data_IF_666737291913
#
_entry.id   IF_666737291913
#
_cell.length_a   1.000
_cell.length_b   1.000
_cell.length_c   1.000
_cell.angle_alpha   90.00
_cell.angle_beta   90.00
_cell.angle_gamma   90.00
#
_symmetry.space_group_name_H-M   'P 1'
#
loop_
_entity.id
_entity.type
_entity.pdbx_description
1 polymer ?
#
# COMPACT_ATOMS: atom_id res chain seq x y z
N UNK A 1 -59.03 12.71 15.54
CA UNK A 1 -59.75 13.76 16.66
C UNK A 1 -58.28 14.56 17.12
N UNK A 2 -57.58 15.47 16.97
CA UNK A 2 -56.68 16.35 17.83
C UNK A 2 -55.12 15.42 17.16
N UNK A 3 -53.86 16.08 17.33
CA UNK A 3 -54.04 17.60 16.38
C UNK A 3 -52.61 17.46 15.95
N UNK A 4 -52.30 18.89 15.16
CA UNK A 4 -50.71 18.98 15.03
C UNK A 4 -50.44 20.17 15.90
N UNK A 5 -49.41 21.00 15.92
CA UNK A 5 -47.94 20.96 15.23
C UNK A 5 -46.82 21.00 16.05
N UNK A 6 -45.69 21.45 15.45
CA UNK A 6 -44.25 21.84 16.05
C UNK A 6 -43.87 23.80 16.29
N UNK A 7 -42.89 23.61 17.53
CA UNK A 7 -42.86 25.14 17.87
C UNK A 7 -41.54 25.04 17.11
N UNK A 8 -40.84 26.53 16.72
CA UNK A 8 -39.62 27.20 16.00
C UNK A 8 -39.80 28.94 16.26
N UNK A 9 -39.04 29.42 15.98
CA UNK A 9 -38.86 30.72 16.09
C UNK A 9 -38.51 31.68 17.09
N UNK A 10 -37.91 32.71 17.70
CA UNK A 10 -37.13 33.15 16.88
C UNK A 10 -35.96 34.39 17.89
N UNK A 11 -35.17 35.02 16.59
CA UNK A 11 -33.85 36.05 17.31
C UNK A 11 -34.50 36.93 17.68
N UNK A 12 -33.22 37.99 18.21
CA UNK A 12 -33.49 39.09 18.74
C UNK A 12 -31.43 39.36 19.13
N UNK A 13 -30.40 39.41 18.26
CA UNK A 13 -30.57 41.76 18.09
C UNK A 13 -30.08 42.55 19.05
N UNK A 14 -28.87 43.17 18.92
CA UNK A 14 -27.84 43.41 18.55
C UNK A 14 -27.07 44.57 18.63
N UNK A 15 -25.60 44.59 18.29
CA UNK A 15 -24.63 45.83 19.00
C UNK A 15 -24.63 45.94 20.39
N UNK A 16 -23.70 46.47 21.35
CA UNK A 16 -22.41 47.24 20.19
C UNK A 16 -20.92 47.27 21.57
N UNK A 17 -19.78 47.09 20.97
CA UNK A 17 -18.37 47.18 20.04
C UNK A 17 -17.17 47.53 21.05
N UNK A 18 -16.49 48.28 20.15
CA UNK A 18 -15.02 48.75 20.00
C UNK A 18 -14.18 47.49 19.97
N UNK A 19 -13.31 48.04 18.78
CA UNK A 19 -11.48 48.17 18.62
C UNK A 19 -10.60 47.38 19.35
N UNK A 20 -9.79 46.75 18.44
CA UNK A 20 -8.54 46.65 18.22
C UNK A 20 -7.91 45.46 19.28
N UNK A 21 -6.64 44.46 18.84
CA UNK A 21 -5.71 45.02 17.96
C UNK A 21 -4.86 43.84 17.32
N UNK A 22 -4.48 43.68 16.31
CA UNK A 22 -3.43 43.17 15.34
C UNK A 22 -3.26 41.20 15.41
N UNK A 23 -2.70 41.21 14.35
CA UNK A 23 -2.49 39.56 13.81
C UNK A 23 -0.73 39.99 14.51
N UNK A 24 -0.45 37.68 13.99
CA UNK A 24 0.76 37.55 14.20
C UNK A 24 0.69 35.97 13.48
N UNK A 25 1.54 35.72 12.38
CA UNK A 25 1.40 34.50 11.67
C UNK A 25 2.92 33.42 12.33
N UNK A 26 2.52 32.27 12.72
CA UNK A 26 3.49 30.98 12.66
C UNK A 26 3.56 30.54 11.01
N UNK A 27 4.70 30.10 11.07
CA UNK A 27 5.18 29.43 9.74
C UNK A 27 5.38 28.11 9.19
N UNK A 28 4.76 27.36 8.61
CA UNK A 28 4.97 26.11 8.04
C UNK A 28 6.13 26.59 7.10
N UNK A 29 6.89 25.08 7.06
CA UNK A 29 8.01 25.22 6.02
C UNK A 29 8.10 23.71 5.56
N UNK A 30 7.72 23.43 4.04
CA UNK A 30 7.73 22.52 2.94
C UNK A 30 9.06 21.96 2.84
N UNK A 31 8.98 20.94 2.21
CA UNK A 31 10.31 20.13 1.45
C UNK A 31 10.03 20.11 -0.20
N UNK A 32 11.25 20.74 -0.87
CA UNK A 32 11.18 20.76 -2.11
C UNK A 32 12.69 19.93 -2.46
N UNK A 33 12.21 18.96 -3.46
CA UNK A 33 12.54 18.00 -3.65
C UNK A 33 13.34 18.69 -5.29
N UNK A 34 14.75 18.36 -6.16
CA UNK A 34 14.88 18.97 -7.30
C UNK A 34 16.29 18.08 -7.80
N UNK A 35 15.49 17.87 -9.13
CA UNK A 35 16.64 16.11 -9.77
C UNK A 35 17.73 17.84 -10.63
N UNK A 36 19.24 16.63 -10.81
CA UNK A 36 19.98 17.51 -11.91
C UNK A 36 19.63 17.99 -13.50
N UNK A 37 20.70 18.94 -13.47
CA UNK A 37 21.38 18.94 -14.96
C UNK A 37 22.57 19.62 -14.91
N UNK A 38 23.62 18.74 -15.72
CA UNK A 38 24.82 19.54 -15.82
C UNK A 38 24.85 20.78 -16.88
N UNK A 39 25.56 21.33 -17.50
CA UNK A 39 26.02 21.56 -18.47
C UNK A 39 27.36 22.40 -18.58
N UNK A 40 28.42 21.72 -19.61
CA UNK A 40 29.71 22.75 -19.90
C UNK A 40 29.45 24.00 -20.64
N UNK A 41 30.71 24.92 -20.71
CA UNK A 41 30.90 26.02 -21.76
C UNK A 41 32.65 25.79 -21.85
N UNK A 42 32.95 26.83 -22.47
CA UNK A 42 34.26 26.65 -22.84
C UNK A 42 34.88 28.22 -22.32
N UNK A 43 36.33 27.91 -21.99
CA UNK A 43 37.73 28.69 -22.16
C UNK A 43 37.51 29.17 -23.70
N UNK A 44 37.79 30.53 -23.81
CA UNK A 44 39.24 30.83 -23.49
C UNK A 44 39.59 32.66 -22.90
N UNK A 45 40.69 33.03 -22.64
CA UNK A 45 41.30 34.13 -23.00
C UNK A 45 42.53 35.03 -22.15
N UNK A 46 43.79 34.82 -22.36
CA UNK A 46 44.88 35.04 -22.02
C UNK A 46 45.37 36.26 -20.98
N UNK A 47 46.24 36.44 -19.87
CA UNK A 47 47.62 36.41 -20.29
C UNK A 47 48.88 36.77 -19.36
N UNK A 48 50.01 36.68 -19.31
CA UNK A 48 51.01 37.62 -18.55
C UNK A 48 52.10 37.11 -17.81
N UNK A 49 53.19 36.02 -18.10
CA UNK A 49 54.02 35.96 -18.30
C UNK A 49 55.33 36.23 -17.06
N UNK A 50 56.10 35.63 -16.93
CA UNK A 50 57.13 35.93 -15.72
C UNK A 50 57.12 35.66 -14.16
N UNK A 51 57.79 35.32 -13.12
CA UNK A 51 59.44 34.92 -12.90
C UNK A 51 60.19 36.71 -12.41
N UNK A 52 60.48 36.71 -11.40
CA UNK A 52 60.76 35.67 -10.40
C UNK A 52 60.21 36.11 -8.85
N UNK A 53 61.15 35.93 -7.66
CA UNK A 53 62.55 35.40 -7.51
C UNK A 53 62.57 35.17 -5.35
N UNK A 54 63.75 34.72 -5.08
CA UNK A 54 63.31 34.14 -3.23
C UNK A 54 63.82 35.36 -2.65
N UNK A 55 62.92 34.98 -1.06
CA UNK A 55 63.80 35.06 0.04
C UNK A 55 63.22 33.56 0.43
N UNK A 56 64.72 32.94 1.38
CA UNK A 56 64.50 32.13 2.33
C UNK A 56 63.87 32.74 4.24
N UNK A 57 63.14 31.71 4.76
CA UNK A 57 62.84 31.84 6.09
C UNK A 57 62.10 30.70 6.38
N UNK A 58 63.19 29.60 7.52
CA UNK A 58 62.70 28.30 7.92
C UNK A 58 62.57 28.42 9.44
N UNK A 59 61.14 28.10 10.05
CA UNK A 59 60.80 27.62 11.53
C UNK A 59 59.92 26.39 11.45
N UNK A 60 60.28 25.60 12.41
CA UNK A 60 59.41 24.22 12.47
C UNK A 60 58.02 24.81 13.07
N UNK A 61 56.56 24.38 12.49
CA UNK A 61 55.61 24.29 13.35
C UNK A 61 55.24 22.34 13.13
N UNK A 62 54.67 22.40 14.43
CA UNK A 62 54.76 20.86 14.27
C UNK A 62 53.69 20.56 13.67
N UNK A 63 53.59 19.66 12.99
CA UNK A 63 52.79 18.92 12.23
C UNK A 63 52.17 17.65 12.74
N UNK A 64 50.92 18.16 14.03
CA UNK A 64 50.13 17.04 14.77
C UNK A 64 49.10 17.86 13.73
N UNK A 65 49.01 16.39 13.03
CA UNK A 65 48.15 15.89 11.81
C UNK A 65 47.16 15.52 13.30
N UNK A 66 45.61 16.21 12.74
CA UNK A 66 44.83 15.50 13.74
C UNK A 66 44.60 14.08 12.93
N UNK A 67 44.87 12.99 13.48
CA UNK A 67 44.25 11.66 13.32
C UNK A 67 42.50 12.07 13.29
N UNK A 68 42.00 12.81 12.32
CA UNK A 68 40.45 13.44 12.45
C UNK A 68 40.22 11.84 12.56
N UNK A 69 39.42 11.80 13.91
CA UNK A 69 38.08 10.38 14.84
C UNK A 69 37.51 10.90 13.47
N UNK A 70 37.54 9.26 12.78
CA UNK A 70 36.50 9.55 11.62
C UNK A 70 35.27 9.05 13.03
N UNK A 71 34.78 10.05 12.46
CA UNK A 71 33.17 10.07 13.31
C UNK A 71 32.82 8.61 13.23
N UNK A 72 32.40 7.79 14.44
CA UNK A 72 31.85 6.56 14.57
C UNK A 72 29.90 6.45 14.40
N UNK A 73 29.86 7.15 13.19
CA UNK A 73 28.31 6.80 12.30
C UNK A 73 28.12 5.94 12.00
N UNK A 74 27.75 5.06 12.66
CA UNK A 74 26.99 3.51 12.10
C UNK A 74 26.35 4.15 10.74
N UNK A 75 26.24 3.30 9.58
CA UNK A 75 25.17 3.51 8.73
C UNK A 75 23.51 3.30 8.80
N UNK A 76 23.28 4.32 9.36
CA UNK A 76 21.52 4.29 9.99
C UNK A 76 20.42 3.89 8.52
N UNK A 77 19.97 3.13 9.05
CA UNK A 77 18.80 3.20 7.59
C UNK A 77 17.51 3.77 7.95
N UNK A 78 17.57 3.90 9.37
CA UNK A 78 16.41 4.80 10.35
C UNK A 78 15.56 3.43 11.25
N UNK A 79 13.91 4.34 10.98
CA UNK A 79 13.05 2.74 11.18
C UNK A 79 12.64 2.46 10.25
N UNK A 80 12.25 1.43 10.25
CA UNK A 80 11.35 0.51 9.02
C UNK A 80 9.82 0.61 9.71
N UNK A 81 9.16 1.58 9.59
CA UNK A 81 7.89 2.05 10.11
C UNK A 81 7.22 1.11 8.84
N UNK A 82 7.28 0.32 7.87
CA UNK A 82 6.54 -0.37 7.09
C UNK A 82 6.26 -1.70 7.00
N UNK A 83 6.85 -2.22 8.45
CA UNK A 83 7.14 -3.54 9.32
C UNK A 83 6.31 -2.77 10.49
N UNK A 84 5.58 -2.52 11.01
CA UNK A 84 5.11 -2.70 12.31
C UNK A 84 4.98 -4.20 13.14
N UNK A 85 5.74 -4.29 13.28
CA UNK A 85 5.56 -6.06 14.20
C UNK A 85 4.86 -6.13 15.05
N UNK A 86 3.64 -6.66 15.69
CA UNK A 86 2.87 -7.30 16.00
C UNK A 86 2.53 -8.61 16.58
N UNK A 87 2.80 -9.07 18.03
CA UNK A 87 2.51 -10.29 18.38
C UNK A 87 2.48 -10.33 19.57
N UNK A 88 1.86 -11.65 19.97
CA UNK A 88 0.63 -11.76 21.10
C UNK A 88 1.52 -11.76 22.20
N UNK A 89 0.71 -11.22 23.35
CA UNK A 89 1.41 -11.12 24.66
C UNK A 89 1.29 -12.71 25.13
N UNK A 90 2.11 -13.49 26.01
CA UNK A 90 2.11 -14.45 26.41
C UNK A 90 2.62 -15.53 25.34
N UNK A 91 2.75 -15.16 24.58
CA UNK A 91 3.14 -16.26 23.02
C UNK A 91 4.59 -16.11 22.73
N UNK A 92 5.26 -17.57 22.82
CA UNK A 92 6.87 -17.42 21.80
C UNK A 92 6.50 -16.42 20.70
N UNK A 93 7.69 -15.70 20.34
CA UNK A 93 8.16 -14.82 19.18
C UNK A 93 9.23 -14.84 18.72
N UNK A 94 9.49 -14.83 17.19
CA UNK A 94 10.88 -14.63 16.53
C UNK A 94 11.07 -13.17 16.02
N UNK A 95 11.85 -12.46 15.71
CA UNK A 95 12.27 -11.47 14.99
C UNK A 95 13.74 -11.55 14.41
N UNK A 96 13.54 -12.02 12.76
CA UNK A 96 14.79 -11.04 12.24
C UNK A 96 15.32 -10.23 12.00
N UNK A 97 16.60 -10.13 12.12
CA UNK A 97 17.77 -8.56 12.15
C UNK A 97 16.63 -7.78 10.42
N UNK A 98 16.10 -6.83 9.95
CA UNK A 98 15.73 -6.61 8.64
C UNK A 98 16.68 -5.51 7.74
N UNK A 99 18.18 -5.93 7.98
CA UNK A 99 19.21 -5.74 7.48
C UNK A 99 18.85 -7.32 6.62
N UNK A 100 19.02 -8.18 6.83
CA UNK A 100 18.80 -9.59 6.17
C UNK A 100 17.59 -9.61 5.02
N UNK A 101 16.83 -8.87 5.72
CA UNK A 101 15.91 -9.08 4.52
C UNK A 101 15.29 -8.15 3.16
N UNK A 102 15.67 -6.42 3.51
CA UNK A 102 15.49 -5.32 2.98
C UNK A 102 16.46 -4.45 2.33
N UNK A 103 17.56 -4.46 3.38
CA UNK A 103 18.51 -3.37 3.32
C UNK A 103 20.05 -4.11 2.62
N UNK A 104 20.33 -5.28 3.06
CA UNK A 104 21.86 -5.52 2.77
C UNK A 104 21.63 -7.06 1.61
N UNK A 105 22.72 -7.24 0.58
CA UNK A 105 22.67 -8.28 -0.16
C UNK A 105 22.84 -9.41 0.37
N UNK A 106 23.94 -9.65 1.86
CA UNK A 106 24.32 -11.04 1.99
C UNK A 106 23.32 -11.08 3.43
N UNK A 107 23.64 -12.51 3.11
CA UNK A 107 23.16 -13.31 4.76
C UNK A 107 23.70 -13.20 5.80
N UNK A 108 23.03 -13.59 6.77
CA UNK A 108 23.69 -13.39 8.36
C UNK A 108 25.38 -14.29 8.14
N UNK A 109 24.95 -15.46 7.33
CA UNK A 109 26.47 -16.65 7.47
C UNK A 109 27.78 -15.53 6.83
N UNK A 110 27.31 -15.32 5.72
CA UNK A 110 28.22 -14.51 5.13
C UNK A 110 28.72 -13.25 5.82
N UNK A 111 27.93 -12.53 6.33
CA UNK A 111 28.02 -11.41 7.25
C UNK A 111 29.31 -12.02 8.61
N UNK A 112 28.76 -13.16 9.55
CA UNK A 112 29.38 -13.48 10.06
C UNK A 112 30.89 -14.37 9.53
N UNK A 113 31.12 -14.74 8.89
CA UNK A 113 32.04 -15.13 8.29
C UNK A 113 32.88 -14.21 7.76
N UNK A 114 32.71 -13.05 7.52
CA UNK A 114 33.80 -12.04 7.02
C UNK A 114 33.59 -10.77 8.56
N UNK A 115 33.72 -11.86 9.69
CA UNK A 115 33.99 -10.74 11.40
C UNK A 115 33.05 -10.12 11.28
N UNK A 116 31.75 -9.97 11.00
CA UNK A 116 30.84 -9.00 11.35
C UNK A 116 30.05 -9.82 12.65
N UNK A 117 29.81 -8.98 13.60
CA UNK A 117 29.08 -9.14 14.91
C UNK A 117 27.77 -8.36 14.77
N UNK A 118 26.83 -8.84 15.12
CA UNK A 118 24.93 -8.72 15.50
C UNK A 118 25.03 -8.29 16.50
N UNK A 119 24.94 -7.02 17.09
CA UNK A 119 24.21 -6.35 17.96
C UNK A 119 22.80 -6.04 18.11
N UNK A 120 21.87 -6.04 19.43
CA UNK A 120 20.83 -6.00 19.20
C UNK A 120 20.61 -5.10 20.52
N UNK A 121 20.01 -4.03 20.17
CA UNK A 121 19.60 -3.12 21.12
C UNK A 121 18.13 -2.78 21.36
N UNK A 122 17.36 -1.60 22.58
CA UNK A 122 15.86 -1.61 22.25
C UNK A 122 15.92 -0.61 22.93
N UNK A 123 14.96 0.69 22.75
CA UNK A 123 13.95 1.61 23.49
C UNK A 123 12.97 1.08 23.70
N UNK A 124 12.39 1.16 24.99
CA UNK A 124 11.28 0.66 25.98
C UNK A 124 10.18 1.88 25.23
N UNK A 125 9.02 1.72 25.36
CA UNK A 125 7.68 2.41 24.83
C UNK A 125 8.11 4.07 25.84
N UNK A 126 8.21 4.00 27.32
CA UNK A 126 8.37 5.16 27.67
C UNK A 126 10.09 5.53 28.06
N UNK A 127 10.74 5.18 27.25
CA UNK A 127 12.19 5.45 27.42
C UNK A 127 12.71 6.43 26.29
N UNK A 128 13.80 6.94 26.41
CA UNK A 128 14.58 8.37 25.47
C UNK A 128 16.33 7.29 25.17
N UNK A 129 16.28 6.31 26.12
CA UNK A 129 17.53 5.96 25.90
C UNK A 129 17.62 3.98 25.39
N UNK A 130 18.77 4.03 24.14
CA UNK A 130 18.70 3.14 23.54
C UNK A 130 19.83 2.19 24.20
N UNK A 131 18.99 0.86 24.68
CA UNK A 131 20.32 0.09 25.85
C UNK A 131 20.53 -1.28 25.14
N UNK A 132 21.22 -1.94 25.17
CA UNK A 132 21.80 -3.07 24.40
C UNK A 132 20.88 -4.58 25.42
N UNK A 133 20.52 -5.06 24.90
CA UNK A 133 19.16 -6.06 25.00
C UNK A 133 20.29 -6.75 26.21
N UNK A 134 19.93 -6.95 26.94
CA UNK A 134 19.77 -8.09 28.29
C UNK A 134 19.41 -9.63 28.00
N UNK A 135 20.49 -10.43 27.37
CA UNK A 135 20.41 -11.78 26.83
C UNK A 135 20.88 -12.78 28.35
N UNK A 136 20.68 -12.29 29.51
CA UNK A 136 21.10 -13.10 31.01
C UNK A 136 19.82 -12.40 31.64
N UNK A 137 18.31 -12.92 31.05
CA UNK A 137 17.19 -13.02 32.01
C UNK A 137 17.25 -14.16 32.52
N UNK A 138 16.50 -14.57 33.82
CA UNK A 138 15.77 -15.70 33.59
C UNK A 138 15.30 -16.31 32.64
N UNK A 139 15.53 -18.02 32.65
CA UNK A 139 15.25 -18.74 31.89
C UNK A 139 15.25 -18.97 29.84
N UNK A 140 16.51 -18.00 30.29
CA UNK A 140 17.00 -16.82 28.74
C UNK A 140 15.51 -16.99 27.98
N UNK A 141 14.66 -16.00 28.61
CA UNK A 141 13.29 -15.36 28.32
C UNK A 141 13.77 -14.61 26.92
N UNK A 142 14.59 -13.81 26.69
CA UNK A 142 14.90 -13.16 25.58
C UNK A 142 16.53 -13.94 25.55
N UNK A 143 16.35 -14.46 24.37
CA UNK A 143 17.79 -14.83 23.26
C UNK A 143 17.98 -14.46 22.40
N UNK A 144 19.17 -14.36 21.63
CA UNK A 144 19.75 -14.23 20.51
C UNK A 144 20.31 -15.80 19.52
N UNK A 145 19.64 -16.19 18.17
CA UNK A 145 19.92 -17.21 17.73
C UNK A 145 20.16 -16.81 16.30
N UNK A 146 21.50 -16.36 15.87
CA UNK A 146 22.17 -15.78 14.03
C UNK A 146 21.33 -14.21 14.02
N UNK A 147 21.01 -13.98 13.36
CA UNK A 147 20.15 -12.95 12.82
C UNK A 147 18.89 -13.07 13.56
N UNK A 148 18.18 -13.81 14.45
CA UNK A 148 17.42 -13.94 15.02
C UNK A 148 16.93 -13.63 16.50
N UNK A 149 15.89 -12.45 17.05
CA UNK A 149 15.98 -12.32 18.50
C UNK A 149 14.57 -13.50 18.76
N UNK A 150 14.66 -14.25 19.85
CA UNK A 150 14.16 -14.80 20.39
C UNK A 150 13.36 -14.67 21.69
N UNK A 151 12.49 -14.82 21.59
CA UNK A 151 10.82 -14.22 23.14
C UNK A 151 10.44 -15.67 23.77
N UNK A 152 10.26 -15.68 24.81
CA UNK A 152 9.83 -17.10 25.12
C UNK A 152 9.09 -17.17 26.73
N UNK A 153 8.25 -16.47 26.98
CA UNK A 153 7.45 -15.81 25.81
C UNK A 153 8.00 -14.52 25.74
N UNK A 154 6.90 -13.44 24.58
CA UNK A 154 6.73 -12.32 25.12
C UNK A 154 5.61 -11.75 25.45
N UNK A 155 5.94 -10.75 26.38
CA UNK A 155 5.26 -9.71 27.17
C UNK A 155 4.92 -8.36 27.02
N UNK A 156 3.62 -7.83 27.60
CA UNK A 156 3.40 -7.02 27.51
C UNK A 156 4.22 -5.19 27.81
N UNK A 157 5.35 -5.29 28.59
CA UNK A 157 6.37 -4.67 28.63
C UNK A 157 7.45 -5.03 27.62
N UNK A 158 7.89 -5.92 27.04
CA UNK A 158 8.47 -5.88 25.74
C UNK A 158 8.57 -5.18 24.66
N UNK A 159 7.02 -4.26 24.25
CA UNK A 159 6.89 -2.90 23.46
C UNK A 159 7.85 -1.85 23.04
N UNK A 160 8.20 -2.19 22.01
CA UNK A 160 9.12 -0.54 22.14
C UNK A 160 9.87 -0.76 21.12
N UNK A 161 10.56 0.30 20.34
CA UNK A 161 11.59 0.19 18.91
C UNK A 161 12.75 -0.46 19.26
N UNK A 162 13.30 -1.52 18.52
CA UNK A 162 14.38 -2.73 18.34
C UNK A 162 15.14 -2.39 17.39
N UNK A 163 16.41 -1.73 17.54
CA UNK A 163 17.28 -1.84 16.76
C UNK A 163 18.37 -3.34 16.32
N UNK A 164 18.40 -3.90 14.98
CA UNK A 164 19.85 -4.59 15.18
C UNK A 164 20.70 -3.66 14.35
N UNK A 165 21.77 -4.27 14.60
CA UNK A 165 23.18 -3.17 14.35
C UNK A 165 24.39 -4.35 14.26
N UNK A 166 24.74 -4.41 12.70
CA UNK A 166 26.25 -5.25 12.05
C UNK A 166 26.93 -4.67 12.03
N UNK A 167 27.82 -4.77 12.98
CA UNK A 167 29.52 -4.03 13.04
C UNK A 167 31.01 -4.77 13.19
N UNK A 168 31.53 -4.64 12.94
CA UNK A 168 33.24 -4.63 12.90
C UNK A 168 34.12 -3.39 13.26
N UNK A 169 35.01 -3.43 13.42
CA UNK A 169 36.21 -1.92 13.27
C UNK A 169 35.93 -1.19 11.76
N UNK A 170 36.44 -1.20 10.82
CA UNK A 170 35.73 -1.05 9.75
C UNK A 170 34.26 -0.35 9.23
N UNK A 171 33.31 -1.37 9.94
CA UNK A 171 31.76 -1.46 9.24
C UNK A 171 30.87 -1.29 10.41
N UNK A 172 30.11 -0.35 9.89
CA UNK A 172 28.45 -0.58 11.21
C UNK A 172 27.79 0.16 10.02
N UNK A 173 26.44 -0.66 10.57
CA UNK A 173 25.15 -0.35 9.55
C UNK A 173 24.01 -0.63 10.78
N UNK A 174 23.23 -0.04 10.77
CA UNK A 174 22.34 -0.17 11.78
C UNK A 174 20.75 0.32 10.75
N UNK A 175 19.35 -0.49 11.75
CA UNK A 175 17.93 -0.36 11.37
C UNK A 175 17.16 -0.95 12.89
N UNK A 176 16.35 0.21 13.03
CA UNK A 176 15.18 0.32 13.93
C UNK A 176 13.86 -0.06 13.43
N UNK A 177 13.44 -0.94 14.06
CA UNK A 177 11.83 -0.88 13.95
C UNK A 177 11.02 -1.32 15.15
N UNK A 178 9.42 -0.66 15.09
CA UNK A 178 8.81 -0.88 16.28
C UNK A 178 8.36 -2.52 16.41
N UNK A 179 8.47 -2.84 17.50
CA UNK A 179 7.44 -4.04 18.19
C UNK A 179 6.21 -3.60 19.04
N UNK A 180 5.19 -4.25 19.00
CA UNK A 180 3.74 -4.29 19.38
C UNK A 180 3.68 -5.55 20.21
N UNK A 181 3.46 -5.46 20.81
CA UNK A 181 3.25 -6.52 22.09
C UNK A 181 2.17 -6.84 22.64
N UNK A 182 0.97 -7.68 21.67
CA UNK A 182 -0.83 -6.80 21.98
C UNK A 182 -1.35 -8.20 22.97
N UNK A 183 -2.36 -7.73 23.56
CA UNK A 183 -3.21 -8.73 24.82
C UNK A 183 -4.61 -8.88 23.49
N UNK A 184 -4.67 -10.06 24.17
CA UNK A 184 -6.14 -10.39 23.17
C UNK A 184 -7.05 -10.32 23.63
N UNK A 185 -8.50 -10.15 22.95
CA UNK A 185 -9.35 -8.58 23.22
C UNK A 185 -10.21 -9.49 24.01
N UNK A 186 -11.02 -9.03 25.32
CA UNK A 186 -12.01 -9.68 26.07
C UNK A 186 -13.06 -10.46 25.67
N UNK A 187 -12.74 -11.92 25.87
CA UNK A 187 -13.72 -12.76 25.44
C UNK A 187 -13.53 -13.33 23.80
N UNK A 188 -12.06 -12.35 23.26
CA UNK A 188 -12.25 -13.27 21.80
C UNK A 188 -10.74 -14.31 22.09
N UNK A 189 -10.32 -14.91 21.16
CA UNK A 189 -8.72 -15.93 20.74
C UNK A 189 -8.22 -15.03 20.14
N UNK A 190 -8.71 -13.75 19.66
CA UNK A 190 -7.46 -13.11 18.96
C UNK A 190 -7.65 -11.41 19.29
N UNK A 191 -6.58 -10.44 18.80
CA UNK A 191 -6.96 -9.16 19.22
C UNK A 191 -6.89 -8.76 17.35
N UNK A 192 -8.53 -7.59 17.37
CA UNK A 192 -8.37 -6.85 16.19
C UNK A 192 -8.17 -5.84 16.15
N UNK A 193 -6.38 -5.55 16.59
CA UNK A 193 -5.57 -4.94 16.40
C UNK A 193 -4.73 -4.98 15.71
N UNK A 194 -4.68 -6.79 15.58
CA UNK A 194 -3.64 -7.16 14.81
C UNK A 194 -4.17 -7.64 13.19
N UNK A 195 -4.36 -7.31 12.34
CA UNK A 195 -4.46 -7.47 11.37
C UNK A 195 -4.33 -8.65 10.15
N UNK A 196 -4.96 -9.86 10.14
CA UNK A 196 -4.40 -10.62 9.32
C UNK A 196 -4.06 -10.47 8.16
N UNK A 197 -3.67 -11.65 7.58
CA UNK A 197 -2.70 -11.61 6.07
C UNK A 197 -3.99 -12.10 5.42
N UNK A 198 -4.42 -11.39 4.35
CA UNK A 198 -5.50 -12.21 3.40
C UNK A 198 -5.18 -12.75 2.17
N UNK A 199 -5.78 -13.80 2.18
CA UNK A 199 -5.20 -14.72 0.67
C UNK A 199 -6.60 -15.05 0.68
N UNK A 200 -6.47 -14.98 -1.11
CA UNK A 200 -7.61 -14.77 -2.08
C UNK A 200 -7.53 -16.76 -2.42
N UNK A 201 -8.86 -16.80 -2.36
CA UNK A 201 -9.62 -18.67 -2.76
C UNK A 201 -9.81 -18.58 -4.39
N UNK A 202 -9.73 -19.23 -5.20
CA UNK A 202 -11.17 -18.99 -6.30
C UNK A 202 -12.58 -19.59 -5.95
N UNK A 203 -13.21 -19.08 -6.23
CA UNK A 203 -14.85 -19.64 -6.49
C UNK A 203 -14.96 -20.97 -7.04
N UNK A 204 -15.63 -22.06 -6.70
CA UNK A 204 -15.87 -22.94 -6.50
C UNK A 204 -14.12 -24.06 -6.66
N UNK A 205 -13.43 -23.87 -6.66
CA UNK A 205 -12.42 -24.86 -6.47
C UNK A 205 -12.08 -25.44 -5.47
N UNK A 206 -12.13 -27.12 -5.37
CA UNK A 206 -11.87 -27.88 -4.80
C UNK A 206 -10.62 -28.63 -3.99
N UNK A 207 -10.68 -28.83 -2.73
CA UNK A 207 -9.57 -29.67 -2.12
C UNK A 207 -8.45 -28.33 -1.62
N UNK A 208 -8.83 -27.19 -2.02
CA UNK A 208 -8.13 -25.66 -1.29
C UNK A 208 -7.65 -25.96 0.59
N UNK A 209 -6.74 -25.09 0.48
CA UNK A 209 -5.89 -25.10 2.25
C UNK A 209 -5.44 -23.79 2.38
N UNK A 210 -6.57 -23.57 3.16
CA UNK A 210 -5.60 -22.51 4.59
C UNK A 210 -4.57 -23.05 5.26
N UNK A 211 -3.48 -22.72 5.11
CA UNK A 211 -1.86 -23.03 6.10
C UNK A 211 -1.79 -22.17 6.90
N UNK A 212 -1.48 -22.69 8.15
CA UNK A 212 -1.14 -22.08 9.40
C UNK A 212 -0.10 -21.43 9.21
N UNK A 213 0.16 -20.15 9.36
CA UNK A 213 1.62 -19.28 9.18
C UNK A 213 2.03 -19.04 9.82
N UNK A 214 3.26 -18.96 9.72
CA UNK A 214 4.41 -18.31 10.88
C UNK A 214 4.83 -19.30 12.04
N UNK A 215 4.90 -20.73 11.57
CA UNK A 215 4.68 -22.05 12.49
C UNK A 215 5.96 -22.61 12.62
N UNK A 216 6.80 -22.68 11.66
CA UNK A 216 8.15 -23.35 11.22
C UNK A 216 9.14 -22.99 12.12
N UNK A 217 9.62 -23.92 13.02
CA UNK A 217 11.11 -23.59 13.93
C UNK A 217 10.58 -23.24 15.07
N UNK A 218 9.36 -23.26 15.45
CA UNK A 218 9.21 -22.75 16.53
C UNK A 218 9.28 -24.25 17.69
N UNK A 219 9.48 -25.26 17.22
CA UNK A 219 9.74 -26.42 17.81
C UNK A 219 10.19 -27.50 17.15
N UNK A 220 10.90 -28.64 18.10
CA UNK A 220 12.36 -29.46 16.74
C UNK A 220 11.07 -30.41 16.12
N UNK A 221 11.23 -31.18 15.07
CA UNK A 221 10.76 -32.17 14.29
C UNK A 221 10.48 -32.83 15.30
N UNK A 222 11.24 -33.60 16.55
CA UNK A 222 10.76 -34.63 17.24
C UNK A 222 8.94 -34.45 18.24
N UNK A 223 9.09 -33.00 18.15
CA UNK A 223 7.66 -32.43 18.74
C UNK A 223 6.27 -32.10 18.02
N UNK A 224 5.30 -33.21 17.86
CA UNK A 224 4.00 -32.89 17.04
C UNK A 224 3.35 -31.75 17.84
N UNK A 225 2.95 -30.73 17.69
CA UNK A 225 1.85 -29.91 18.04
C UNK A 225 0.81 -30.21 17.98
N UNK A 226 -0.33 -30.05 18.49
CA UNK A 226 -1.32 -29.93 18.39
C UNK A 226 -2.42 -29.05 17.73
N UNK A 227 -2.39 -29.07 16.67
CA UNK A 227 -3.45 -27.72 16.28
C UNK A 227 -4.91 -27.63 16.39
N UNK A 228 -5.40 -26.72 16.39
CA UNK A 228 -7.29 -26.33 16.44
C UNK A 228 -7.33 -25.23 15.77
N UNK A 229 -8.35 -25.46 14.75
CA UNK A 229 -9.28 -24.32 13.94
C UNK A 229 -10.28 -23.52 13.95
N UNK A 230 -10.30 -22.31 13.89
CA UNK A 230 -11.83 -21.36 14.83
C UNK A 230 -11.93 -20.41 13.41
N UNK A 231 -12.84 -20.54 13.61
CA UNK A 231 -13.63 -18.63 12.69
C UNK A 231 -14.68 -18.38 13.48
N UNK A 232 -14.16 -17.38 13.36
CA UNK A 232 -14.68 -16.21 14.82
C UNK A 232 -15.12 -16.74 16.01
N UNK A 233 -13.96 -17.26 16.29
CA UNK A 233 -13.38 -17.73 17.72
C UNK A 233 -14.12 -19.22 18.21
N UNK A 234 -14.99 -19.46 16.84
CA UNK A 234 -15.77 -21.26 17.32
C UNK A 234 -14.82 -21.94 16.74
N UNK A 235 -14.65 -23.40 17.48
CA UNK A 235 -14.29 -24.36 16.77
C UNK A 235 -14.01 -24.98 15.57
N UNK A 236 -13.75 -25.00 14.47
CA UNK A 236 -13.70 -25.49 13.19
C UNK A 236 -13.56 -27.21 13.08
N UNK A 237 -14.93 -27.85 13.96
CA UNK A 237 -14.83 -29.22 13.70
C UNK A 237 -16.47 -30.02 13.31
N UNK A 238 -16.27 -31.41 12.52
CA UNK A 238 -17.47 -31.78 12.43
C UNK A 238 -17.82 -31.74 11.33
N UNK A 239 -17.17 -30.85 10.62
CA UNK A 239 -17.82 -30.30 8.84
C UNK A 239 -16.44 -30.95 7.77
N UNK A 240 -17.50 -31.85 7.55
CA UNK A 240 -17.20 -32.30 6.38
C UNK A 240 -16.70 -31.67 5.13
N UNK A 241 -17.12 -30.66 4.61
CA UNK A 241 -16.43 -29.43 3.92
C UNK A 241 -15.80 -28.66 3.94
N UNK A 242 -15.34 -28.59 5.98
CA UNK A 242 -14.10 -27.71 5.72
C UNK A 242 -13.35 -28.53 6.94
N UNK A 243 -12.27 -29.47 6.97
CA UNK A 243 -12.26 -30.18 7.85
C UNK A 243 -10.87 -30.13 8.23
N UNK A 244 -9.99 -29.67 9.46
CA UNK A 244 -8.77 -29.81 10.30
C UNK A 244 -7.96 -31.23 9.32
N UNK A 245 -7.13 -30.68 9.40
CA UNK A 245 -5.84 -31.74 8.81
C UNK A 245 -4.11 -31.29 9.49
N UNK A 246 -4.21 -31.25 10.77
CA UNK A 246 -2.93 -30.61 11.62
C UNK A 246 -2.47 -29.23 11.38
N UNK A 247 -1.83 -28.93 10.68
CA UNK A 247 -1.51 -27.24 9.98
C UNK A 247 -2.09 -27.05 9.20
N UNK A 248 -2.63 -27.47 8.56
CA UNK A 248 -3.86 -27.19 7.40
C UNK A 248 -5.31 -27.56 7.42
N UNK A 249 -6.30 -26.43 7.28
CA UNK A 249 -7.54 -26.30 7.10
C UNK A 249 -8.04 -26.87 5.62
N UNK A 250 -8.80 -27.94 5.20
CA UNK A 250 -8.96 -28.00 3.73
C UNK A 250 -10.67 -27.22 3.71
N UNK A 251 -10.13 -27.28 2.87
CA UNK A 251 -11.94 -26.61 2.09
C UNK A 251 -12.14 -27.55 1.09
N UNK A 252 -13.23 -28.63 0.87
CA UNK A 252 -13.91 -28.72 0.02
C UNK A 252 -14.08 -28.71 -1.16
N UNK A 253 -15.17 -27.57 -1.11
CA UNK A 253 -15.55 -26.78 -2.03
C UNK A 253 -15.18 -25.41 -1.83
N UNK A 254 -14.64 -24.15 -2.03
CA UNK A 254 -14.57 -22.76 -1.97
C UNK A 254 -16.01 -22.08 -2.52
N UNK A 255 -17.00 -21.72 -1.19
CA UNK A 255 -17.70 -20.92 -1.38
C UNK A 255 -17.89 -19.52 -1.02
N UNK A 256 -18.61 -18.65 -1.12
CA UNK A 256 -18.48 -17.26 -0.77
C UNK A 256 -19.02 -17.50 0.74
N UNK A 257 -20.10 -18.24 1.13
CA UNK A 257 -20.03 -18.44 2.46
C UNK A 257 -19.22 -18.92 3.57
N UNK A 258 -18.13 -18.72 2.89
CA UNK A 258 -16.99 -19.39 3.92
C UNK A 258 -15.87 -18.59 3.82
N UNK A 259 -15.98 -17.61 3.59
CA UNK A 259 -14.94 -15.81 3.65
C UNK A 259 -14.98 -15.51 5.00
N UNK A 260 -14.14 -14.68 5.60
CA UNK A 260 -13.84 -13.89 6.73
C UNK A 260 -12.33 -14.89 7.42
N UNK A 261 -12.27 -14.62 8.91
CA UNK A 261 -11.14 -15.21 9.55
C UNK A 261 -11.07 -16.41 10.19
N UNK A 262 -10.11 -16.92 9.62
CA UNK A 262 -9.73 -18.57 10.28
C UNK A 262 -8.43 -18.33 11.17
N UNK A 263 -8.69 -18.41 12.45
CA UNK A 263 -7.67 -18.59 13.56
C UNK A 263 -7.02 -20.03 13.64
N UNK A 264 -5.64 -20.12 13.36
CA UNK A 264 -5.15 -21.45 14.44
C UNK A 264 -4.55 -21.45 14.87
N UNK A 265 -4.79 -22.61 16.36
CA UNK A 265 -4.54 -21.91 17.67
C UNK A 265 -3.11 -23.35 16.97
N UNK A 266 -2.14 -23.20 17.91
CA UNK A 266 -0.87 -24.50 17.89
C UNK A 266 -0.01 -24.39 19.15
N UNK A 267 -0.86 -25.76 19.75
CA UNK A 267 -0.32 -25.81 21.38
C UNK A 267 0.95 -26.89 20.92
N UNK A 268 2.09 -26.67 21.54
CA UNK A 268 2.92 -27.82 21.98
C UNK A 268 3.85 -27.40 23.39
N UNK A 269 4.65 -28.30 23.52
CA UNK A 269 5.70 -28.68 24.47
C UNK A 269 6.94 -28.76 24.01
N UNK A 270 7.47 -27.87 25.26
CA UNK A 270 9.10 -27.48 25.03
C UNK A 270 9.53 -27.30 26.46
N UNK A 271 10.47 -28.00 26.65
CA UNK A 271 11.32 -28.14 27.98
C UNK A 271 10.22 -28.28 29.61
N UNK A 272 8.85 -29.18 29.74
CA UNK A 272 7.97 -29.50 30.31
C UNK A 272 7.16 -28.00 29.83
N UNK A 273 7.76 -26.95 29.42
CA UNK A 273 6.20 -25.56 29.58
C UNK A 273 5.63 -26.08 28.46
N UNK A 274 4.44 -25.59 28.62
CA UNK A 274 3.12 -25.53 27.47
C UNK A 274 3.02 -24.37 26.69
N UNK A 275 3.19 -24.30 25.47
CA UNK A 275 3.22 -22.74 24.43
C UNK A 275 2.11 -22.85 23.28
N UNK A 276 1.51 -21.72 23.42
CA UNK A 276 0.69 -21.44 22.39
C UNK A 276 1.16 -20.36 21.07
N UNK A 277 0.66 -20.83 19.75
CA UNK A 277 1.04 -19.91 18.73
C UNK A 277 -0.33 -19.16 18.09
N UNK A 278 -0.88 -18.38 18.06
CA UNK A 278 -2.03 -17.44 18.00
C UNK A 278 -1.76 -17.38 16.55
N UNK A 279 -2.48 -17.20 15.14
CA UNK A 279 -2.38 -17.17 13.86
C UNK A 279 -3.76 -17.32 12.72
N UNK A 280 -3.71 -16.01 12.33
CA UNK A 280 -5.40 -15.45 11.93
C UNK A 280 -4.57 -15.52 10.34
N UNK A 281 -5.67 -15.86 9.57
CA UNK A 281 -5.34 -16.07 7.83
C UNK A 281 -6.93 -15.00 7.59
N UNK A 282 -7.06 -14.17 7.15
CA UNK A 282 -8.26 -13.47 6.07
C UNK A 282 -8.54 -14.06 5.07
N UNK A 283 -9.39 -15.13 4.96
CA UNK A 283 -9.93 -15.63 3.82
C UNK A 283 -11.17 -14.72 2.94
N UNK A 284 -10.33 -14.89 1.80
CA UNK A 284 -11.61 -13.70 0.47
C UNK A 284 -11.72 -14.75 -0.78
N UNK A 285 -13.06 -14.75 -1.38
CA UNK A 285 -13.43 -15.55 -2.52
C UNK A 285 -13.15 -14.92 -3.71
N UNK A 286 -12.54 -14.85 -4.29
CA UNK A 286 -11.95 -14.17 -5.94
C UNK A 286 -12.92 -14.69 -7.09
N UNK A 287 -12.90 -14.05 -8.27
CA UNK A 287 -13.68 -15.00 -9.69
C UNK A 287 -12.38 -16.32 -9.94
N UNK A 288 -13.30 -16.81 -10.99
CA UNK A 288 -12.78 -18.37 -10.72
C UNK A 288 -11.80 -17.67 -12.32
N UNK A 289 -10.67 -17.99 -12.36
CA UNK A 289 -10.36 -17.89 -13.62
C UNK A 289 -10.92 -18.72 -15.05
N UNK A 290 -11.48 -20.07 -14.61
CA UNK A 290 -12.01 -20.48 -15.14
C UNK A 290 -13.35 -20.33 -16.00
N UNK A 291 -13.68 -19.02 -15.71
CA UNK A 291 -15.07 -18.55 -15.93
C UNK A 291 -14.37 -16.66 -16.24
N UNK A 292 -13.42 -16.81 -16.15
CA UNK A 292 -12.85 -15.15 -16.51
C UNK A 292 -13.45 -15.17 -17.85
N UNK A 293 -13.73 -13.79 -18.70
CA UNK A 293 -13.70 -13.53 -19.88
C UNK A 293 -13.28 -12.17 -20.70
N UNK A 294 -12.98 -11.93 -21.58
CA UNK A 294 -12.86 -10.85 -22.20
C UNK A 294 -13.54 -9.83 -21.65
N UNK A 295 -13.14 -8.27 -21.80
CA UNK A 295 -13.92 -7.40 -21.32
C UNK A 295 -14.99 -7.18 -22.02
N UNK A 296 -16.13 -6.45 -21.21
CA UNK A 296 -17.64 -6.57 -21.57
C UNK A 296 -18.02 -4.99 -21.02
N UNK A 297 -18.16 -4.59 -22.52
CA UNK A 297 -19.22 -3.10 -22.65
C UNK A 297 -20.70 -3.17 -22.24
N UNK A 298 -21.15 -2.52 -20.94
CA UNK A 298 -22.04 -1.62 -21.00
C UNK A 298 -22.45 -0.24 -21.48
N UNK A 299 -21.40 0.14 -22.07
CA UNK A 299 -21.54 1.68 -22.76
C UNK A 299 -19.83 1.90 -23.74
N UNK A 300 -20.20 2.56 -24.79
CA UNK A 300 -21.20 2.53 -25.81
C UNK A 300 -21.64 1.16 -25.81
N UNK A 301 -23.14 1.11 -26.17
CA UNK A 301 -23.58 0.15 -26.94
C UNK A 301 -24.56 0.57 -28.35
N UNK A 302 -25.17 -0.53 -29.28
CA UNK A 302 -25.64 -0.33 -30.36
C UNK A 302 -26.83 0.29 -30.23
N UNK A 303 -27.50 0.68 -28.94
CA UNK A 303 -28.71 1.14 -28.98
C UNK A 303 -28.81 2.49 -28.38
N UNK A 304 -27.57 3.32 -27.88
CA UNK A 304 -27.47 4.40 -27.44
C UNK A 304 -26.69 5.31 -28.27
N UNK A 305 -27.34 6.60 -28.91
CA UNK A 305 -27.31 7.76 -29.85
C UNK A 305 -27.12 8.90 -28.81
N UNK A 306 -25.75 9.62 -29.04
CA UNK A 306 -25.74 10.93 -28.16
C UNK A 306 -25.92 11.68 -29.39
N UNK A 307 -26.98 12.22 -29.06
CA UNK A 307 -27.38 13.59 -30.22
C UNK A 307 -27.66 14.70 -29.55
N UNK A 308 -26.69 15.55 -30.08
CA UNK A 308 -26.19 16.63 -29.18
C UNK A 308 -26.13 18.27 -30.45
N UNK A 309 -26.23 19.10 -29.70
CA UNK A 309 -26.20 20.95 -30.57
C UNK A 309 -24.62 21.06 -31.02
N UNK A 310 -24.24 21.45 -31.94
CA UNK A 310 -22.78 22.27 -32.28
C UNK A 310 -22.72 23.33 -30.85
N UNK A 311 -21.37 23.02 -30.12
CA UNK A 311 -21.58 24.08 -29.16
C UNK A 311 -22.27 23.89 -27.52
N UNK A 312 -22.54 22.26 -27.65
CA UNK A 312 -22.95 21.88 -26.34
C UNK A 312 -21.26 20.78 -25.97
N UNK A 313 -21.63 20.09 -24.98
CA UNK A 313 -20.41 19.90 -24.38
C UNK A 313 -20.41 17.92 -25.08
N UNK A 314 -19.43 17.22 -25.40
CA UNK A 314 -19.39 16.20 -25.79
C UNK A 314 -19.09 15.23 -24.85
N UNK A 315 -19.93 14.44 -24.00
CA UNK A 315 -19.98 13.28 -22.75
C UNK A 315 -20.44 11.93 -23.43
N UNK A 316 -19.46 10.93 -23.68
CA UNK A 316 -19.47 9.76 -24.02
C UNK A 316 -18.43 8.86 -22.30
N UNK A 317 -19.45 8.35 -21.94
CA UNK A 317 -18.95 7.41 -20.33
C UNK A 317 -18.59 5.92 -21.09
N UNK A 318 -17.33 5.43 -21.51
CA UNK A 318 -16.97 3.78 -21.72
C UNK A 318 -17.56 3.31 -20.18
N UNK A 319 -18.22 2.38 -19.81
CA UNK A 319 -18.28 1.44 -19.04
C UNK A 319 -18.15 0.44 -19.67
N UNK A 320 -16.95 -0.42 -18.33
CA UNK A 320 -16.97 -1.84 -19.06
C UNK A 320 -16.57 -2.65 -17.93
N UNK A 321 -17.11 -3.90 -17.74
CA UNK A 321 -17.09 -4.80 -16.77
C UNK A 321 -16.19 -5.97 -17.12
N UNK A 322 -14.76 -5.94 -15.92
CA UNK A 322 -13.99 -7.29 -15.81
C UNK A 322 -13.96 -7.90 -15.21
N UNK A 323 -14.55 -9.50 -15.46
CA UNK A 323 -14.17 -10.71 -14.77
C UNK A 323 -12.52 -10.28 -13.71
N UNK A 324 -12.76 -10.71 -12.61
CA UNK A 324 -11.28 -11.05 -11.95
C UNK A 324 -10.34 -11.88 -13.00
N UNK A 325 -9.35 -11.73 -12.73
CA UNK A 325 -7.89 -12.29 -13.16
C UNK A 325 -6.85 -11.74 -12.50
N UNK A 326 -6.02 -12.39 -11.22
CA UNK A 326 -5.34 -12.03 -11.01
C UNK A 326 -3.93 -11.98 -11.39
N UNK A 327 -3.53 -10.63 -11.42
CA UNK A 327 -1.92 -10.18 -11.74
C UNK A 327 -2.26 -9.78 -13.03
N UNK A 328 -3.52 -9.70 -13.95
CA UNK A 328 -4.04 -9.30 -15.10
C UNK A 328 -4.14 -7.38 -14.78
N UNK A 329 -3.33 -7.06 -15.73
CA UNK A 329 -3.92 -5.90 -15.75
C UNK A 329 -4.97 -5.64 -17.17
N UNK A 330 -5.96 -4.54 -16.14
CA UNK A 330 -7.17 -4.03 -16.92
C UNK A 330 -7.04 -2.76 -17.48
N UNK A 331 -7.22 -2.42 -18.76
CA UNK A 331 -6.68 -1.47 -19.59
C UNK A 331 -8.08 -1.10 -20.25
N UNK A 332 -8.75 0.48 -20.29
CA UNK A 332 -9.59 0.46 -21.40
C UNK A 332 -9.13 2.39 -21.39
N UNK A 333 -9.17 2.51 -22.96
CA UNK A 333 -8.81 3.68 -23.64
C UNK A 333 -9.81 4.32 -24.79
N UNK A 334 -9.87 5.76 -24.80
CA UNK A 334 -10.41 5.96 -25.95
C UNK A 334 -9.19 6.45 -27.42
N UNK A 335 -10.09 6.36 -28.50
CA UNK A 335 -9.55 6.41 -29.55
C UNK A 335 -10.53 7.53 -30.38
N UNK A 336 -10.05 8.75 -31.28
CA UNK A 336 -11.17 9.70 -31.97
C UNK A 336 -10.11 9.37 -33.22
N UNK A 337 -10.98 8.88 -34.70
CA UNK A 337 -10.49 8.77 -35.64
C UNK A 337 -8.83 7.76 -35.63
N UNK A 338 -9.39 6.55 -34.63
CA UNK A 338 -7.79 5.92 -34.37
C UNK A 338 -6.78 6.42 -33.74
N UNK A 339 -7.14 7.54 -33.64
CA UNK A 339 -5.92 8.04 -32.49
C UNK A 339 -6.07 8.17 -31.19
N UNK A 340 -5.18 7.99 -30.05
CA UNK A 340 -5.56 7.43 -29.04
C UNK A 340 -5.48 9.37 -28.37
N UNK A 341 -6.69 9.47 -27.81
CA UNK A 341 -6.84 10.48 -26.33
C UNK A 341 -5.83 11.43 -26.05
N UNK A 342 -5.03 11.14 -25.52
CA UNK A 342 -3.50 11.28 -24.95
C UNK A 342 -2.40 12.30 -25.71
N UNK A 343 -2.89 12.00 -27.42
CA UNK A 343 -2.35 13.09 -28.52
C UNK A 343 -2.97 14.13 -29.25
N UNK A 344 -4.17 14.37 -28.31
CA UNK A 344 -5.53 15.46 -28.08
C UNK A 344 -5.60 16.64 -27.27
N UNK A 345 -5.18 17.62 -27.67
CA UNK A 345 -4.95 18.85 -26.91
C UNK A 345 -6.36 19.27 -25.90
N UNK A 346 -7.71 18.66 -26.90
CA UNK A 346 -9.02 19.60 -26.56
C UNK A 346 -10.02 18.06 -25.98
N UNK A 347 -9.50 16.76 -25.81
CA UNK A 347 -9.76 15.44 -25.45
C UNK A 347 -9.69 15.34 -23.90
N UNK A 348 -10.64 15.84 -22.89
CA UNK A 348 -10.53 15.32 -21.24
C UNK A 348 -10.93 14.25 -20.66
N UNK A 349 -10.08 13.17 -20.40
CA UNK A 349 -10.52 12.09 -19.78
C UNK A 349 -10.41 11.78 -18.74
N UNK A 350 -11.33 11.44 -17.82
CA UNK A 350 -11.40 11.35 -16.61
C UNK A 350 -12.07 9.42 -16.37
N UNK A 351 -11.40 8.68 -15.16
CA UNK A 351 -11.52 7.37 -14.72
C UNK A 351 -11.82 7.24 -13.51
N UNK A 352 -12.96 5.80 -13.22
CA UNK A 352 -13.19 5.65 -11.70
C UNK A 352 -13.95 4.01 -12.30
N UNK A 353 -13.29 3.60 -11.00
CA UNK A 353 -13.03 1.58 -10.73
C UNK A 353 -14.36 1.77 -9.83
N UNK A 354 -15.28 0.77 -9.76
CA UNK A 354 -16.21 0.36 -9.06
C UNK A 354 -15.92 -1.38 -9.22
N UNK A 355 -15.58 -1.22 -8.08
CA UNK A 355 -15.56 -3.02 -7.35
C UNK A 355 -16.74 -3.47 -7.32
N UNK A 356 -16.85 -4.93 -7.61
CA UNK A 356 -18.23 -5.50 -7.53
C UNK A 356 -17.98 -6.79 -6.79
N UNK A 357 -18.59 -8.32 -6.91
CA UNK A 357 -18.53 -9.50 -5.80
C UNK A 357 -17.04 -10.00 -6.41
N UNK A 358 -16.24 -10.57 -5.41
CA UNK A 358 -15.24 -11.72 -5.97
C UNK A 358 -14.32 -11.13 -6.93
N UNK A 359 -14.09 -9.46 -6.34
CA UNK A 359 -12.88 -9.05 -7.14
C UNK A 359 -13.35 -8.64 -8.57
N UNK A 360 -14.24 -9.20 -9.36
CA UNK A 360 -14.85 -8.19 -10.14
C UNK A 360 -15.10 -6.95 -10.46
N UNK A 361 -15.10 -5.99 -11.15
CA UNK A 361 -15.10 -4.63 -11.37
C UNK A 361 -15.69 -4.21 -12.85
N UNK A 362 -16.19 -2.63 -12.12
CA UNK A 362 -16.29 -1.95 -13.45
C UNK A 362 -15.42 -0.76 -13.69
N UNK A 363 -14.78 -0.59 -14.70
CA UNK A 363 -14.45 0.62 -15.40
C UNK A 363 -15.09 1.57 -15.86
N UNK A 364 -14.75 3.20 -15.31
CA UNK A 364 -15.48 3.72 -16.03
C UNK A 364 -14.67 4.83 -16.72
N UNK A 365 -14.21 5.09 -18.12
CA UNK A 365 -13.92 5.97 -18.20
C UNK A 365 -14.58 6.95 -19.39
N UNK A 366 -14.77 7.79 -18.80
CA UNK A 366 -15.33 9.13 -19.75
C UNK A 366 -14.57 9.74 -20.41
N UNK A 367 -14.85 10.15 -21.94
CA UNK A 367 -14.25 10.97 -22.66
C UNK A 367 -15.05 12.53 -22.78
N UNK A 368 -14.91 13.27 -22.96
CA UNK A 368 -15.09 14.98 -22.11
C UNK A 368 -14.80 15.67 -23.66
N UNK A 369 -15.16 16.17 -24.65
CA UNK A 369 -14.25 17.64 -25.56
C UNK A 369 -15.70 18.46 -25.22
N UNK A 370 -15.36 19.84 -24.32
CA UNK A 370 -15.70 20.86 -24.45
C UNK A 370 -16.49 21.72 -25.81
N UNK A 371 -17.50 21.91 -25.59
CA UNK A 371 -17.91 23.09 -26.90
C UNK A 371 -18.06 22.04 -28.42
N UNK A 372 -18.13 21.17 -28.64
CA UNK A 372 -18.03 20.34 -29.80
C UNK A 372 -18.28 20.44 -30.82
N UNK A 373 -17.36 21.04 -31.67
CA UNK A 373 -17.56 21.50 -33.26
C UNK A 373 -18.93 20.51 -34.09
N UNK A 374 -19.27 20.89 -35.49
CA UNK A 374 -19.85 20.43 -36.11
C UNK A 374 -19.09 19.39 -36.78
N UNK A 375 -17.48 19.44 -36.78
CA UNK A 375 -16.84 18.49 -37.60
C UNK A 375 -16.45 17.65 -36.25
N UNK A 376 -16.25 17.45 -34.78
CA UNK A 376 -16.23 16.65 -33.99
C UNK A 376 -17.27 15.63 -33.80
N UNK A 377 -19.13 16.53 -33.75
CA UNK A 377 -19.75 15.52 -34.44
C UNK A 377 -20.01 14.63 -35.34
N UNK A 378 -19.26 14.48 -36.15
CA UNK A 378 -19.17 13.58 -37.04
C UNK A 378 -17.44 12.81 -36.91
N UNK A 379 -16.80 13.14 -35.87
CA UNK A 379 -15.61 11.90 -35.91
C UNK A 379 -16.51 10.16 -35.31
N UNK A 380 -14.93 9.90 -35.73
CA UNK A 380 -15.03 7.88 -35.08
C UNK A 380 -14.62 8.13 -33.76
N UNK A 381 -15.78 8.11 -32.59
CA UNK A 381 -15.21 7.67 -31.21
C UNK A 381 -15.27 6.04 -30.74
N UNK A 382 -14.14 5.78 -31.22
CA UNK A 382 -14.17 4.10 -30.05
C UNK A 382 -13.67 4.05 -29.13
N UNK A 383 -14.28 3.39 -28.10
CA UNK A 383 -13.68 2.82 -26.98
C UNK A 383 -13.10 1.32 -27.23
N UNK A 384 -11.91 1.16 -26.17
CA UNK A 384 -11.19 -0.19 -26.21
C UNK A 384 -10.53 -0.36 -24.79
N UNK A 385 -10.99 -1.96 -24.79
CA UNK A 385 -10.78 -2.35 -23.56
C UNK A 385 -10.01 -3.37 -23.70
N UNK A 386 -8.93 -4.20 -22.47
CA UNK A 386 -7.98 -5.08 -22.81
C UNK A 386 -7.92 -5.70 -21.25
N UNK A 387 -7.61 -6.95 -21.52
CA UNK A 387 -7.40 -7.77 -19.93
C UNK A 387 -6.52 -9.16 -20.80
N UNK A 388 -6.36 -9.72 -19.73
CA UNK A 388 -5.34 -10.96 -20.28
C UNK A 388 -6.15 -12.43 -21.13
N UNK A 389 -8.01 -12.45 -21.28
CA UNK A 389 -8.60 -13.01 -21.73
C UNK A 389 -8.80 -12.35 -23.34
N UNK A 390 -8.56 -11.53 -23.41
CA UNK A 390 -8.62 -10.55 -25.11
C UNK A 390 -8.44 -9.18 -25.13
N UNK A 391 -8.84 -8.31 -26.02
CA UNK A 391 -9.01 -6.99 -25.81
C UNK A 391 -10.22 -7.07 -27.05
N UNK A 392 -10.93 -5.97 -26.72
CA UNK A 392 -12.82 -5.63 -27.66
C UNK A 392 -12.76 -4.03 -27.55
N UNK A 393 -13.40 -3.54 -28.29
CA UNK A 393 -14.18 -2.80 -28.70
C UNK A 393 -15.90 -2.03 -28.75
N UNK A 394 -15.76 -1.34 -28.74
CA UNK A 394 -16.97 -0.29 -28.93
C UNK A 394 -17.50 1.39 -29.24
N UNK A 395 -18.20 1.22 -30.17
CA UNK A 395 -18.35 2.47 -30.97
C UNK A 395 -18.91 3.15 -30.05
N UNK A 396 -18.76 4.91 -30.23
CA UNK A 396 -20.16 5.23 -29.65
C UNK A 396 -20.67 6.00 -30.70
N UNK A 397 -22.21 6.33 -30.92
CA UNK A 397 -22.77 6.03 -32.43
C UNK A 397 -23.11 7.94 -31.93
N UNK A 398 -22.77 9.00 -32.17
CA UNK A 398 -22.78 10.77 -32.09
C UNK A 398 -23.37 11.07 -33.54
N UNK A 399 -24.72 11.53 -33.17
CA UNK A 399 -24.93 12.43 -34.49
C UNK A 399 -25.48 13.66 -33.74
N UNK A 400 -25.01 15.05 -35.00
CA UNK A 400 -25.44 16.19 -34.56
C UNK A 400 -26.85 16.77 -34.95
N UNK A 401 -27.82 17.25 -34.04
CA UNK A 401 -28.98 17.30 -33.67
C UNK A 401 -29.59 18.53 -34.70
N UNK A 402 -30.14 18.32 -35.73
CA UNK A 402 -30.36 19.95 -36.70
C UNK A 402 -30.86 20.66 -36.37
N UNK A 403 -30.44 22.33 -36.05
CA UNK A 403 -31.68 23.43 -36.10
C UNK A 403 -32.42 23.51 -36.87
N UNK A 404 -33.68 23.35 -37.15
CA UNK A 404 -34.23 23.40 -37.76
C UNK A 404 -34.89 25.07 -38.13
N UNK A 405 -33.84 25.62 -39.04
CA UNK A 405 -34.00 26.59 -39.21
C UNK A 405 -35.65 27.53 -40.01
N UNK A 406 -36.46 27.51 -39.51
CA UNK A 406 -37.35 28.78 -40.14
C UNK A 406 -36.96 29.65 -40.71
N UNK A 407 -36.86 29.55 -42.34
CA UNK A 407 -36.63 30.68 -43.07
C UNK A 407 -38.12 32.14 -42.55
N UNK A 408 -37.11 33.38 -42.59
CA UNK A 408 -38.31 33.90 -42.15
C UNK A 408 -38.90 34.33 -44.63
N UNK A 409 -40.03 34.41 -44.07
CA UNK A 409 -40.79 34.65 -45.40
C UNK A 409 -40.56 36.11 -45.86
N UNK A 410 -39.72 35.84 -46.94
CA UNK A 410 -39.73 37.78 -47.58
C UNK A 410 -41.07 38.07 -47.94
N UNK A 411 -41.98 38.91 -47.31
CA UNK A 411 -42.56 39.71 -48.41
C UNK A 411 -42.36 40.15 -48.84
N UNK A 412 -42.91 40.07 -50.26
CA UNK A 412 -42.71 40.88 -51.52
C UNK A 412 -43.53 41.92 -51.30
N UNK A 413 -42.94 43.17 -52.22
CA UNK A 413 -44.29 44.76 -51.70
C UNK A 413 -44.69 44.31 -52.76
N UNK A 414 -46.25 45.39 -52.38
CA UNK A 414 -46.71 46.29 -53.23
C UNK A 414 -47.23 47.27 -52.63
N UNK A 415 -46.43 48.69 -53.58
CA UNK A 415 -46.81 49.95 -53.35
C UNK A 415 -47.33 50.29 -55.00
N UNK A 416 -48.22 50.90 -55.49
CA UNK A 416 -47.89 52.41 -55.87
C UNK A 416 -48.10 53.95 -54.30
#
# INVERSE_FOLDING_TARGET
MMMFQPVNWAAIVSCAGRTTTRSLVSRNKEAGCWKRQRKLSSVPGKSGMKMVDAVLLVMLWLCVVPLGSGSERCDDWGVDTMKQIQIYDGEPAKIKCPLFETFLKYNYSTAHSAGLTLIWYRIGQDRDLEEPINFRLPDNRISKEKDTLWFWPALLNDTGNYTCMLRNTTYCSKVAFPLEVVPKDQGSCVSHSIKPVEQMFYLEYANEKIICPDIDGFYPASVTPTVKWYQSCRLVDGFNERHPQGSKLVIGVVRSAYEGNYTCIVTFKDHGRTYNLTRTIKMKVVGSPNKALPPQFTSPNEKVVYELEAGDDLVLPCEVFFTFLKDSRTEVWWTIDGKNTDDIMDAKVTQSEIPRRFEDKTIIRTLTVAKATPEDLKRNYTCYARNARGEVRSQAIVRMKETCKIRPQALLAEQP
#
